data_IF_539792728616
#
_entry.id   IF_539792728616
#
_cell.length_a   1.000
_cell.length_b   1.000
_cell.length_c   1.000
_cell.angle_alpha   90.00
_cell.angle_beta   90.00
_cell.angle_gamma   90.00
#
_symmetry.space_group_name_H-M   'P 1'
#
loop_
_entity.id
_entity.type
_entity.pdbx_description
1 polymer ?
#
# COMPACT_ATOMS: atom_id res chain seq x y z
N UNK A 1 7.44 -9.40 -12.63
CA UNK A 1 6.87 -9.47 -11.42
C UNK A 1 7.93 -9.70 -10.89
N UNK A 2 7.47 -8.61 -9.38
CA UNK A 2 8.36 -8.31 -8.66
C UNK A 2 7.66 -9.02 -7.02
N UNK A 3 8.41 -9.66 -6.59
CA UNK A 3 7.79 -10.30 -5.31
C UNK A 3 8.64 -9.59 -4.40
N UNK A 4 7.56 -8.92 -3.59
CA UNK A 4 8.10 -8.14 -2.10
C UNK A 4 8.21 -9.26 -1.25
N UNK A 5 9.10 -9.90 -1.06
CA UNK A 5 9.38 -10.82 0.33
C UNK A 5 9.70 -10.04 0.92
N UNK A 6 8.88 -9.78 2.53
CA UNK A 6 9.40 -9.38 3.78
C UNK A 6 10.81 -10.00 4.32
N UNK A 7 11.76 -9.71 4.38
CA UNK A 7 12.84 -10.04 5.36
C UNK A 7 12.87 -9.88 6.90
N UNK A 8 11.89 -8.78 7.37
CA UNK A 8 11.58 -8.78 8.55
C UNK A 8 10.78 -9.31 9.23
N UNK A 9 11.29 -9.77 10.41
CA UNK A 9 9.71 -10.43 11.53
C UNK A 9 8.88 -9.27 11.61
N UNK A 10 9.27 -8.07 11.34
CA UNK A 10 8.38 -6.72 12.31
C UNK A 10 6.91 -6.61 10.98
N UNK A 11 7.69 -6.93 9.27
CA UNK A 11 6.59 -6.60 8.13
C UNK A 11 5.25 -7.45 8.21
N UNK A 12 5.40 -8.91 8.98
CA UNK A 12 4.22 -9.65 8.65
C UNK A 12 2.77 -9.69 9.41
N UNK A 13 2.63 -9.53 10.76
CA UNK A 13 1.15 -9.54 11.52
C UNK A 13 0.51 -8.63 10.71
N UNK A 14 0.87 -6.89 10.51
CA UNK A 14 0.14 -5.84 10.19
C UNK A 14 0.02 -6.22 8.56
N UNK A 15 0.73 -6.60 7.90
CA UNK A 15 0.44 -6.61 6.21
C UNK A 15 -0.35 -7.98 5.90
N UNK A 16 -0.28 -8.90 6.92
CA UNK A 16 -1.26 -10.27 6.85
C UNK A 16 -2.14 -9.93 7.44
N UNK A 17 -2.78 -9.10 8.64
CA UNK A 17 -4.06 -8.50 8.65
C UNK A 17 -4.49 -7.65 7.87
N UNK A 18 -4.43 -6.82 7.24
CA UNK A 18 -4.59 -5.90 6.31
C UNK A 18 -4.98 -6.89 4.77
N UNK A 19 -4.44 -7.50 4.15
CA UNK A 19 -4.30 -8.46 3.18
C UNK A 19 -5.41 -9.31 3.62
N UNK A 20 -5.58 -9.87 4.77
CA UNK A 20 -6.44 -10.90 5.13
C UNK A 20 -7.73 -10.04 5.05
N UNK A 21 -8.25 -8.41 5.32
CA UNK A 21 -9.00 -8.07 5.53
C UNK A 21 -9.83 -7.38 3.95
N UNK A 22 -8.55 -7.26 3.27
CA UNK A 22 -8.96 -7.76 2.10
C UNK A 22 -9.45 -8.47 1.44
N UNK A 23 -8.70 -9.73 1.69
CA UNK A 23 -9.17 -10.57 0.98
C UNK A 23 -10.86 -11.26 2.04
N UNK A 24 -10.89 -11.16 2.72
CA UNK A 24 -11.78 -11.32 3.21
C UNK A 24 -13.51 -10.37 3.36
N UNK A 25 -12.71 -8.95 2.62
CA UNK A 25 -13.61 -8.47 1.73
C UNK A 25 -13.78 -8.88 0.53
N UNK A 26 -13.01 -9.64 -0.37
CA UNK A 26 -13.12 -9.83 -1.49
C UNK A 26 -14.10 -11.24 -1.73
N UNK A 27 -14.09 -12.24 -0.35
CA UNK A 27 -14.77 -13.61 0.17
C UNK A 27 -16.21 -13.00 0.05
N UNK A 28 -16.47 -11.50 1.55
CA UNK A 28 -17.81 -11.03 1.38
C UNK A 28 -18.31 -10.67 0.56
N UNK A 29 -17.65 -10.06 -1.15
CA UNK A 29 -18.14 -9.85 -2.34
C UNK A 29 -18.87 -10.90 -2.89
N UNK A 30 -17.93 -12.03 -3.03
CA UNK A 30 -18.38 -13.76 -3.48
C UNK A 30 -19.24 -14.07 -2.78
N UNK A 31 -19.69 -13.66 -1.82
CA UNK A 31 -20.36 -14.19 -0.59
C UNK A 31 -22.27 -13.32 -1.32
N UNK A 32 -21.76 -12.34 -1.47
CA UNK A 32 -22.92 -11.44 -1.80
C UNK A 32 -23.40 -11.58 -3.00
N UNK A 33 -22.35 -11.68 -3.83
CA UNK A 33 -23.31 -12.38 -5.35
C UNK A 33 -23.62 -13.38 -5.48
N UNK A 34 -23.15 -14.33 -4.60
CA UNK A 34 -23.73 -15.91 -4.28
C UNK A 34 -25.06 -15.19 -4.18
N UNK A 35 -25.56 -14.28 -3.06
CA UNK A 35 -26.34 -14.35 -1.81
C UNK A 35 -27.61 -13.35 -3.09
N UNK A 36 -27.46 -12.78 -4.20
CA UNK A 36 -28.26 -12.03 -4.96
C UNK A 36 -28.91 -12.87 -5.98
N UNK A 37 -28.09 -13.94 -6.29
CA UNK A 37 -28.40 -14.66 -7.79
C UNK A 37 -28.32 -16.24 -6.87
N UNK A 38 -29.31 -16.94 -6.51
CA UNK A 38 -29.29 -18.19 -6.28
C UNK A 38 -29.56 -18.98 -7.11
N UNK A 39 -29.81 -18.45 -8.31
CA UNK A 39 -30.29 -19.32 -9.37
C UNK A 39 -28.82 -19.92 -10.20
N UNK A 40 -28.02 -19.26 -9.97
CA UNK A 40 -26.26 -19.47 -10.59
C UNK A 40 -25.56 -21.12 -9.51
N UNK A 41 -26.59 -21.60 -8.64
CA UNK A 41 -25.70 -22.67 -8.07
C UNK A 41 -25.83 -23.95 -8.31
N UNK A 42 -26.25 -24.46 -9.21
CA UNK A 42 -26.46 -25.80 -10.20
C UNK A 42 -25.23 -25.84 -11.04
N UNK A 43 -24.36 -24.36 -11.65
CA UNK A 43 -23.34 -24.76 -12.30
C UNK A 43 -22.09 -24.52 -11.07
N UNK A 44 -21.06 -25.66 -11.83
CA UNK A 44 -19.95 -25.60 -11.25
C UNK A 44 -19.24 -24.55 -11.01
N UNK A 45 -19.25 -23.72 -10.23
CA UNK A 45 -18.73 -21.94 -10.00
C UNK A 45 -16.90 -22.43 -10.22
N UNK A 46 -16.78 -22.32 -11.29
CA UNK A 46 -14.97 -22.08 -11.67
C UNK A 46 -14.82 -20.55 -11.06
N UNK A 47 -14.02 -20.69 -9.60
CA UNK A 47 -14.16 -19.42 -8.88
C UNK A 47 -12.87 -18.86 -10.06
N UNK A 48 -13.44 -17.79 -10.90
CA UNK A 48 -12.54 -16.85 -11.58
C UNK A 48 -11.31 -15.96 -10.39
N UNK A 49 -10.58 -16.01 -10.31
CA UNK A 49 -9.82 -15.85 -8.94
C UNK A 49 -9.62 -14.19 -9.53
N UNK A 50 -10.31 -13.82 -10.73
CA UNK A 50 -9.83 -12.76 -11.42
C UNK A 50 -10.18 -11.47 -10.73
N UNK A 51 -10.55 -10.53 -9.90
CA UNK A 51 -10.20 -9.29 -9.16
C UNK A 51 -9.25 -9.11 -8.82
N UNK A 52 -8.14 -8.89 -10.13
CA UNK A 52 -7.03 -8.75 -9.28
C UNK A 52 -6.83 -6.93 -8.88
N UNK A 53 -6.66 -7.02 -7.51
CA UNK A 53 -6.58 -5.60 -7.14
C UNK A 53 -5.61 -4.94 -7.36
N UNK A 54 -5.97 -3.63 -8.10
CA UNK A 54 -5.22 -2.76 -8.60
C UNK A 54 -4.94 -1.64 -7.59
N UNK A 55 -3.66 -1.20 -7.27
CA UNK A 55 -3.42 -0.03 -6.57
C UNK A 55 -2.13 0.57 -7.26
N UNK A 56 -2.59 1.82 -7.73
CA UNK A 56 -2.47 3.42 -8.40
C UNK A 56 -0.75 3.42 -7.36
N UNK A 57 0.55 3.39 -8.01
CA UNK A 57 1.23 4.29 -7.46
C UNK A 57 1.82 4.93 -8.27
N UNK A 58 1.58 6.28 -8.31
CA UNK A 58 1.77 7.44 -9.19
C UNK A 58 3.14 8.44 -9.07
N UNK A 59 3.40 8.23 -8.08
CA UNK A 59 4.77 8.78 -7.57
C UNK A 59 5.95 7.60 -8.12
N UNK A 60 5.70 6.48 -8.39
CA UNK A 60 6.56 5.51 -8.79
C UNK A 60 6.32 5.31 -10.29
N UNK A 61 5.21 5.75 -11.09
CA UNK A 61 5.17 6.14 -12.31
C UNK A 61 4.18 4.63 -13.18
N UNK A 62 3.60 3.81 -11.99
CA UNK A 62 3.14 2.34 -12.22
C UNK A 62 1.89 1.88 -11.29
N UNK A 63 1.38 0.42 -11.48
CA UNK A 63 0.02 0.53 -10.86
C UNK A 63 0.84 -1.14 -10.27
N UNK A 64 0.45 -1.35 -9.36
CA UNK A 64 1.02 -2.83 -8.38
C UNK A 64 -0.28 -3.62 -8.78
N UNK A 65 -0.86 -4.87 -9.50
CA UNK A 65 -1.63 -5.75 -9.04
C UNK A 65 -1.43 -7.00 -8.13
N UNK A 66 -2.24 -6.99 -6.91
CA UNK A 66 -1.98 -7.97 -6.31
C UNK A 66 -2.83 -9.06 -6.59
N UNK A 67 -2.11 -10.41 -6.75
CA UNK A 67 -2.52 -11.54 -6.87
C UNK A 67 -3.07 -12.11 -5.45
N UNK A 68 -3.75 -12.60 -5.18
CA UNK A 68 -4.26 -12.89 -3.56
C UNK A 68 -4.12 -14.54 -3.49
N UNK A 69 -3.87 -15.09 -4.61
CA UNK A 69 -3.74 -16.77 -4.50
C UNK A 69 -2.90 -17.43 -3.77
N UNK A 70 -1.94 -17.02 -3.16
CA UNK A 70 -1.04 -17.33 -2.32
C UNK A 70 -1.02 -17.20 -0.95
N UNK A 71 -2.04 -15.72 -0.63
CA UNK A 71 -2.26 -15.49 0.76
C UNK A 71 -3.65 -16.28 0.72
N UNK A 72 -4.83 -16.31 -0.05
CA UNK A 72 -5.87 -17.10 0.37
C UNK A 72 -5.42 -18.71 0.62
N UNK A 73 -4.45 -19.53 -0.10
CA UNK A 73 -4.05 -20.65 0.30
C UNK A 73 -3.60 -20.84 1.76
N UNK A 74 -3.03 -19.70 1.64
CA UNK A 74 -2.06 -19.73 3.39
C UNK A 74 -3.02 -19.77 4.46
N UNK A 75 -3.98 -18.56 4.27
CA UNK A 75 -5.08 -18.22 5.00
C UNK A 75 -6.15 -19.61 5.19
N UNK A 76 -6.33 -20.48 4.14
CA UNK A 76 -7.33 -21.65 3.85
C UNK A 76 -6.69 -22.48 4.94
N UNK A 77 -5.48 -22.56 4.89
CA UNK A 77 -4.73 -23.79 5.28
C UNK A 77 -4.14 -22.96 7.31
N UNK A 78 -5.17 -22.15 7.48
CA UNK A 78 -4.39 -21.51 8.96
C UNK A 78 -2.71 -21.11 8.60
N UNK A 79 -2.33 -20.82 7.81
CA UNK A 79 -1.09 -20.85 8.03
C UNK A 79 -1.10 -19.42 7.99
N UNK A 80 0.35 -18.55 8.61
CA UNK A 80 0.88 -17.48 8.07
C UNK A 80 1.41 -17.14 6.73
N UNK A 81 0.75 -16.10 5.90
CA UNK A 81 0.99 -16.15 4.72
C UNK A 81 2.89 -15.71 4.53
N UNK A 82 3.79 -16.24 3.87
CA UNK A 82 5.24 -15.82 4.02
C UNK A 82 5.80 -14.64 2.81
N UNK A 83 5.05 -14.53 1.71
CA UNK A 83 5.00 -13.54 0.89
C UNK A 83 3.76 -12.73 0.35
N UNK A 84 4.04 -11.84 -0.37
CA UNK A 84 2.51 -11.40 -0.81
C UNK A 84 3.41 -11.41 -2.55
N UNK A 85 2.75 -11.51 -3.62
CA UNK A 85 2.55 -11.01 -4.74
C UNK A 85 2.63 -10.27 -5.57
N UNK A 86 2.75 -9.65 -5.59
CA UNK A 86 2.41 -8.19 -7.13
C UNK A 86 3.40 -8.06 -8.16
N UNK A 87 2.37 -7.98 -9.31
CA UNK A 87 2.88 -7.29 -10.86
C UNK A 87 2.52 -5.94 -10.88
N UNK A 88 3.98 -5.18 -11.70
CA UNK A 88 3.94 -3.80 -11.48
C UNK A 88 3.52 -3.94 -13.60
N UNK A 89 2.68 -2.88 -13.52
CA UNK A 89 2.04 -2.39 -15.03
C UNK A 89 2.57 -1.00 -15.01
N UNK A 90 3.59 -0.24 -15.83
CA UNK A 90 3.59 0.97 -15.99
C UNK A 90 2.15 1.34 -16.30
N UNK A 91 2.11 3.13 -15.75
CA UNK A 91 0.79 3.65 -15.67
C UNK A 91 0.84 4.10 -17.28
N UNK A 92 0.30 3.67 -17.96
CA UNK A 92 -0.50 4.06 -19.34
C UNK A 92 -1.08 5.47 -19.25
N UNK A 93 -1.25 6.50 -20.50
CA UNK A 93 -1.71 7.52 -20.24
C UNK A 93 -2.69 7.37 -20.93
N UNK A 94 -3.32 6.25 -21.44
CA UNK A 94 -4.52 6.62 -22.00
C UNK A 94 -5.17 5.71 -20.96
N UNK A 95 -6.32 6.66 -20.17
CA UNK A 95 -7.23 6.25 -20.00
C UNK A 95 -7.85 5.04 -19.06
N UNK A 96 -8.03 5.22 -17.23
CA UNK A 96 -8.46 4.51 -16.42
C UNK A 96 -9.54 3.55 -17.22
N UNK A 97 -9.56 2.86 -17.94
CA UNK A 97 -10.88 1.25 -18.40
C UNK A 97 -11.45 0.72 -17.11
N UNK A 98 -11.92 1.59 -15.98
CA UNK A 98 -13.13 0.29 -15.40
C UNK A 98 -13.20 -0.72 -16.31
N UNK A 99 -12.96 -2.00 -15.96
CA UNK A 99 -13.09 -2.97 -17.07
C UNK A 99 -15.16 -2.68 -16.84
N UNK A 100 -15.55 -2.95 -18.41
CA UNK A 100 -17.14 -2.92 -18.83
C UNK A 100 -17.73 -4.52 -17.62
N UNK A 101 -18.64 -3.89 -16.71
CA UNK A 101 -18.95 -5.43 -16.32
C UNK A 101 -18.39 -4.93 -14.14
N UNK A 102 -17.27 -4.04 -13.87
CA UNK A 102 -17.39 -3.88 -12.81
C UNK A 102 -18.41 -3.60 -12.12
N UNK A 103 -18.98 -4.45 -10.81
CA UNK A 103 -19.88 -4.23 -10.35
C UNK A 103 -19.28 -3.08 -9.19
N UNK A 104 -20.39 -1.86 -9.31
CA UNK A 104 -20.20 -0.94 -8.63
C UNK A 104 -20.22 -0.84 -6.60
N UNK A 105 -19.50 -1.30 -6.46
CA UNK A 105 -19.12 -1.63 -4.56
C UNK A 105 -19.33 -0.55 -3.78
N UNK A 106 -20.54 -0.24 -2.06
CA UNK A 106 -19.86 0.39 -1.53
C UNK A 106 -18.57 0.66 -1.89
N UNK A 107 -17.87 2.63 -1.56
CA UNK A 107 -16.88 2.88 -1.32
C UNK A 107 -16.13 2.59 -0.26
N UNK A 108 -14.99 1.60 -0.70
CA UNK A 108 -14.73 0.77 0.20
C UNK A 108 -12.98 1.48 0.40
N UNK A 109 -12.74 2.76 -0.48
CA UNK A 109 -11.61 3.60 -0.71
C UNK A 109 -11.34 4.07 0.86
N UNK A 110 -12.24 4.30 1.34
CA UNK A 110 -12.06 5.12 2.50
C UNK A 110 -11.54 4.36 3.80
N UNK A 111 -12.06 2.99 4.02
CA UNK A 111 -11.18 1.71 4.75
C UNK A 111 -10.03 1.65 4.25
N UNK A 112 -10.00 1.26 2.70
CA UNK A 112 -8.54 0.62 2.10
C UNK A 112 -7.45 2.23 2.86
N UNK A 113 -7.73 2.91 2.56
CA UNK A 113 -6.92 4.00 2.98
C UNK A 113 -6.65 4.30 4.57
N UNK A 114 -7.59 3.68 5.15
CA UNK A 114 -7.12 3.92 6.68
C UNK A 114 -6.29 2.69 7.35
N UNK A 115 -6.29 1.70 6.61
CA UNK A 115 -5.71 0.27 6.97
C UNK A 115 -4.28 0.67 6.65
N UNK A 116 -4.50 0.88 4.97
CA UNK A 116 -2.51 1.57 4.51
C UNK A 116 -1.69 2.42 5.43
N UNK A 117 -2.72 3.54 5.71
CA UNK A 117 -1.80 4.50 6.96
C UNK A 117 -1.82 3.89 7.72
N UNK A 118 -2.31 3.17 8.71
CA UNK A 118 -1.90 2.81 9.49
C UNK A 118 -0.85 1.36 9.52
N UNK A 119 -1.08 0.99 8.85
CA UNK A 119 0.55 0.08 8.39
C UNK A 119 1.26 0.84 8.19
N UNK A 120 1.31 1.42 7.50
CA UNK A 120 2.53 2.21 7.22
C UNK A 120 3.11 3.17 8.56
N UNK A 121 1.92 4.36 9.73
CA UNK A 121 3.00 4.22 10.21
C UNK A 121 3.18 3.66 11.58
N UNK A 122 2.60 2.25 11.56
CA UNK A 122 3.34 1.27 12.74
C UNK A 122 4.48 0.68 12.11
N UNK A 123 4.90 0.35 10.64
CA UNK A 123 5.91 0.03 10.53
C UNK A 123 6.89 1.04 10.58
N UNK A 124 6.63 2.30 10.16
CA UNK A 124 8.27 3.51 10.61
C UNK A 124 7.90 3.29 11.79
N UNK A 125 7.42 3.90 12.70
CA UNK A 125 7.47 3.66 13.98
C UNK A 125 7.78 2.58 14.64
N UNK A 126 7.86 1.37 14.26
CA UNK A 126 8.94 0.36 14.85
C UNK A 126 10.41 0.27 14.34
N UNK A 127 10.37 0.91 12.99
CA UNK A 127 12.14 0.46 12.52
C UNK A 127 12.83 2.29 13.30
N UNK A 128 11.86 3.29 13.43
CA UNK A 128 12.51 4.42 13.67
C UNK A 128 13.86 4.09 14.74
N UNK A 129 13.59 3.48 15.41
CA UNK A 129 15.25 3.60 16.68
C UNK A 129 15.93 3.21 15.75
N UNK A 130 16.02 2.02 15.31
CA UNK A 130 17.13 1.66 14.39
C UNK A 130 17.35 2.61 13.03
N UNK A 131 16.86 3.00 12.26
CA UNK A 131 17.24 4.30 11.60
C UNK A 131 17.54 5.49 12.35
N UNK A 132 17.40 5.68 13.57
CA UNK A 132 18.43 6.94 14.32
C UNK A 132 19.54 6.59 14.89
N UNK A 133 20.00 4.99 15.18
CA UNK A 133 20.97 4.55 15.50
C UNK A 133 21.82 4.29 14.12
N UNK A 134 21.41 4.13 12.70
CA UNK A 134 21.92 3.60 11.50
C UNK A 134 22.48 4.71 11.12
N UNK A 135 21.97 6.02 11.80
CA UNK A 135 22.12 7.30 10.78
C UNK A 135 22.85 8.69 11.75
N UNK A 136 22.57 9.07 12.37
CA UNK A 136 22.39 9.88 13.82
C UNK A 136 21.59 11.02 13.26
N UNK A 137 20.36 10.61 12.99
CA UNK A 137 19.57 11.96 13.27
C UNK A 137 18.71 12.16 11.81
N UNK A 138 17.61 12.24 11.97
CA UNK A 138 16.98 12.69 10.37
C UNK A 138 18.08 13.61 9.30
N UNK A 139 19.00 14.15 9.25
CA UNK A 139 19.28 15.21 8.16
C UNK A 139 20.57 14.29 7.35
N UNK A 140 20.97 13.08 8.65
CA UNK A 140 21.66 12.16 7.55
C UNK A 140 21.36 10.78 7.54
N UNK A 141 19.67 10.48 7.90
CA UNK A 141 18.76 9.33 6.92
C UNK A 141 18.98 9.43 6.02
N UNK A 142 18.85 8.05 5.27
CA UNK A 142 18.67 7.78 3.49
C UNK A 142 17.96 8.62 3.79
N UNK A 143 17.90 9.45 2.08
CA UNK A 143 17.11 10.10 1.36
C UNK A 143 15.16 9.53 1.04
N UNK A 144 15.42 7.96 1.06
CA UNK A 144 13.98 7.09 1.03
C UNK A 144 13.37 7.30 2.66
N UNK A 145 14.35 7.51 3.46
CA UNK A 145 13.77 7.33 5.18
C UNK A 145 12.93 8.72 5.31
N UNK A 146 13.93 10.11 5.14
CA UNK A 146 13.82 11.55 5.18
C UNK A 146 12.43 12.07 4.37
N UNK A 147 11.77 10.70 3.18
CA UNK A 147 10.78 11.04 2.52
C UNK A 147 9.64 10.33 3.51
N UNK A 148 10.08 9.23 3.98
CA UNK A 148 9.46 8.31 4.39
C UNK A 148 8.85 9.22 5.72
N UNK A 149 9.72 9.99 6.30
CA UNK A 149 9.44 10.54 7.99
C UNK A 149 8.20 12.32 7.19
N UNK A 150 8.40 12.77 6.09
CA UNK A 150 8.13 13.84 5.40
C UNK A 150 5.93 13.12 5.14
N UNK A 151 5.92 11.92 4.66
CA UNK A 151 4.52 11.14 4.43
C UNK A 151 4.61 10.36 5.59
N UNK A 152 4.79 10.24 6.84
CA UNK A 152 4.28 10.04 8.17
C UNK A 152 3.84 10.88 8.55
N UNK A 153 4.74 12.16 9.01
CA UNK A 153 4.01 13.33 9.38
C UNK A 153 2.91 13.86 8.57
N UNK A 154 2.68 13.93 7.18
CA UNK A 154 1.72 14.60 6.74
C UNK A 154 0.25 13.18 7.18
N UNK A 155 0.87 11.90 6.74
CA UNK A 155 -0.40 11.04 7.54
C UNK A 155 -1.10 11.20 8.87
N UNK A 156 -0.48 12.01 10.07
CA UNK A 156 -0.58 12.58 11.28
C UNK A 156 -1.55 13.71 11.25
N UNK A 157 -1.25 14.47 9.74
CA UNK A 157 -1.95 16.05 9.95
C UNK A 157 -2.74 15.57 8.87
N UNK A 158 -3.75 14.41 8.94
CA UNK A 158 -4.78 14.91 8.06
C UNK A 158 -4.39 14.40 6.24
N UNK A 159 -3.42 14.19 5.75
CA UNK A 159 -2.56 14.22 4.93
C UNK A 159 -2.15 15.28 3.76
N UNK A 160 -1.79 16.13 4.94
CA UNK A 160 -1.02 17.29 4.30
C UNK A 160 0.46 17.21 4.87
N UNK A 161 1.18 17.93 3.96
CA UNK A 161 2.64 18.07 4.30
C UNK A 161 2.84 19.02 5.85
N UNK A 162 3.10 18.21 7.05
CA UNK A 162 3.98 19.02 7.74
C UNK A 162 5.13 19.24 7.82
N UNK A 163 6.20 19.73 8.05
CA UNK A 163 7.33 20.22 8.11
C UNK A 163 8.10 20.96 8.95
N UNK A 164 8.01 19.53 10.02
CA UNK A 164 8.09 20.06 11.46
C UNK A 164 9.84 20.46 11.58
N UNK A 165 10.71 20.11 10.84
CA UNK A 165 12.47 19.88 10.55
C UNK A 165 12.72 21.28 9.32
N UNK A 166 12.86 22.40 9.38
CA UNK A 166 13.12 23.01 8.36
C UNK A 166 14.54 22.83 7.92
N UNK A 167 15.76 22.12 9.00
CA UNK A 167 17.04 21.85 8.12
C UNK A 167 17.16 21.01 6.86
N UNK A 168 15.88 20.11 7.15
CA UNK A 168 15.86 19.05 5.78
C UNK A 168 15.09 20.01 5.21
N UNK A 169 15.96 20.50 3.88
CA UNK A 169 14.93 21.33 2.86
C UNK A 169 14.41 21.28 2.24
N UNK A 170 14.75 19.76 1.25
CA UNK A 170 13.88 19.17 0.52
C UNK A 170 14.17 17.46 0.39
N UNK A 171 13.01 16.93 0.23
CA UNK A 171 13.03 15.64 0.32
C UNK A 171 12.70 15.03 -0.90
N UNK A 172 13.58 13.55 -1.51
CA UNK A 172 13.68 13.81 -3.11
C UNK A 172 12.93 12.07 -3.12
N UNK A 173 11.46 11.35 -3.57
CA UNK A 173 11.24 9.72 -4.02
C UNK A 173 10.96 9.95 -5.20
N UNK A 174 11.94 8.85 -6.21
CA UNK A 174 11.02 8.20 -7.37
C UNK A 174 10.91 9.84 -7.99
N UNK A 175 10.07 10.37 -8.84
CA UNK A 175 9.65 11.11 -9.38
C UNK A 175 8.91 12.39 -8.66
N UNK A 176 8.62 12.26 -7.47
CA UNK A 176 8.21 13.28 -6.64
C UNK A 176 9.63 13.94 -5.67
N UNK A 177 9.14 15.29 -5.81
CA UNK A 177 10.30 16.16 -5.19
C UNK A 177 9.22 17.13 -4.03
N UNK A 178 9.69 17.35 -2.90
CA UNK A 178 8.99 18.21 -1.97
C UNK A 178 9.95 18.88 -1.14
N UNK A 179 9.53 20.41 -1.36
CA UNK A 179 10.50 21.46 -0.53
C UNK A 179 9.86 22.11 0.33
N UNK A 180 10.69 22.81 1.57
CA UNK A 180 9.98 23.42 2.87
C UNK A 180 8.76 24.63 2.05
N UNK A 181 9.66 25.28 1.37
CA UNK A 181 9.06 26.89 1.00
C UNK A 181 7.92 26.64 0.19
N UNK A 182 7.90 25.59 -0.96
CA UNK A 182 6.69 26.00 -1.38
C UNK A 182 5.27 24.51 -1.21
N UNK A 183 5.91 23.60 0.04
CA UNK A 183 4.97 22.65 -0.85
C UNK A 183 4.55 22.17 1.22
N UNK A 184 4.93 22.97 2.22
CA UNK A 184 4.48 22.96 3.36
C UNK A 184 2.74 23.62 3.31
N UNK A 185 1.97 22.56 4.12
CA UNK A 185 0.58 22.45 4.04
C UNK A 185 -0.31 22.23 2.91
N UNK A 186 0.75 21.26 2.37
CA UNK A 186 0.31 20.68 0.70
C UNK A 186 -0.50 19.61 0.78
N UNK A 187 -1.63 19.25 0.84
CA UNK A 187 -2.17 17.56 0.24
C UNK A 187 -1.72 16.56 -0.40
N UNK A 188 -1.20 15.57 0.03
CA UNK A 188 -0.16 14.72 -0.53
C UNK A 188 -1.22 13.40 -0.78
N UNK A 189 -1.23 13.07 0.55
CA UNK A 189 -1.51 11.76 0.34
C UNK A 189 -2.75 11.65 0.12
N UNK A 190 -3.43 10.25 -0.68
CA UNK A 190 -4.42 10.20 -1.83
C UNK A 190 -4.88 10.99 -2.73
N UNK A 191 -3.58 11.97 -3.25
CA UNK A 191 -3.84 13.04 -4.10
C UNK A 191 -2.55 12.63 -5.24
N UNK A 192 -1.17 12.41 -4.41
CA UNK A 192 -0.13 12.39 -5.13
C UNK A 192 0.59 11.38 -4.85
N UNK A 193 0.83 10.75 -3.75
CA UNK A 193 0.75 9.50 -2.77
C UNK A 193 -0.07 8.60 -2.74
N UNK A 194 -0.43 7.51 -3.65
CA UNK A 194 -1.48 6.51 -3.29
C UNK A 194 -1.15 5.08 -2.51
N UNK A 195 -2.39 4.37 -2.39
CA UNK A 195 -2.14 3.20 -1.17
C UNK A 195 -0.64 2.04 -2.25
N UNK A 196 -0.63 2.18 -3.48
CA UNK A 196 0.75 1.32 -4.70
C UNK A 196 2.08 2.34 -3.91
N UNK A 197 2.16 3.38 -3.64
CA UNK A 197 3.14 4.04 -3.47
C UNK A 197 3.59 3.82 -2.03
N UNK A 198 2.66 3.93 -0.99
CA UNK A 198 2.69 3.57 0.53
C UNK A 198 3.15 1.64 0.63
N UNK A 199 2.82 0.81 0.24
CA UNK A 199 3.44 -0.38 0.06
C UNK A 199 4.86 -0.30 -0.70
N UNK A 200 5.10 0.35 -1.59
CA UNK A 200 6.56 0.26 -2.20
C UNK A 200 7.43 0.89 -1.27
N UNK A 201 7.35 2.70 -0.76
CA UNK A 201 8.22 2.98 0.24
C UNK A 201 8.18 2.47 1.79
N UNK A 202 7.09 1.46 1.43
CA UNK A 202 7.40 0.45 2.93
C UNK A 202 8.76 -0.37 2.62
N UNK A 203 8.63 -1.12 1.21
CA UNK A 203 9.56 -2.60 1.05
C UNK A 203 11.05 -1.63 1.01
N UNK A 204 11.13 -0.16 0.14
CA UNK A 204 12.07 0.31 0.04
C UNK A 204 12.83 1.17 1.30
N UNK A 205 12.25 1.36 2.09
CA UNK A 205 12.73 1.86 4.08
C UNK A 205 13.29 0.57 4.26
N UNK A 206 12.56 -0.51 4.46
CA UNK A 206 12.86 -1.70 4.67
C UNK A 206 14.36 -2.57 4.38
N UNK A 207 13.89 -2.43 3.59
CA UNK A 207 15.95 -2.33 2.17
C UNK A 207 16.72 -1.75 2.57
N UNK A 208 16.46 -0.70 2.69
CA UNK A 208 17.29 0.43 3.47
C UNK A 208 18.05 0.35 4.38
N UNK A 209 17.64 -0.29 5.11
CA UNK A 209 17.81 -0.93 6.73
C UNK A 209 18.89 -1.72 6.87
N UNK A 210 18.71 -2.73 5.79
CA UNK A 210 19.92 -3.88 5.61
C UNK A 210 21.32 -3.36 4.71
#
# INVERSE_FOLDING_TARGET
MRTIQSSSDCFEPILTIMMASNAILSASQYLFMIQRNPASLNTTVEIQPSLLLTLPAPASGIVLQFDPTVLLRELAHNRKPLELHFSEEAITTEGSVIPEGAVQMPDLSLFRKRIIQSVFTDFYETQKSRVDTKWNGLLNWHGTWQFAWLVRNALAHGGKINWIDQRVSSVTWKTITYNYTNHNNREIIFKEIAEGDLIILIDEIDKALI
#
